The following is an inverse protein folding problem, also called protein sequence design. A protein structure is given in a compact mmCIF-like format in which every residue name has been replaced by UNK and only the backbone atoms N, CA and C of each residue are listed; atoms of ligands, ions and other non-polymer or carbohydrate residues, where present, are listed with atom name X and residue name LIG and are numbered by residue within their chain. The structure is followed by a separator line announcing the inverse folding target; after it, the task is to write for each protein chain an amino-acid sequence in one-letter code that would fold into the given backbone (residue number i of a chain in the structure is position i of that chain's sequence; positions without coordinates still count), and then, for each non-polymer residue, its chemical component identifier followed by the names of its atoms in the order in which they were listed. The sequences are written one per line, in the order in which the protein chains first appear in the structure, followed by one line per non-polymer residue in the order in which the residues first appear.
data_IF_730383141131
#
_entry.id   IF_730383141131
#
_cell.length_a   1.000
_cell.length_b   1.000
_cell.length_c   1.000
_cell.angle_alpha   90.00
_cell.angle_beta   90.00
_cell.angle_gamma   90.00
#
_symmetry.space_group_name_H-M   'P 1'
#
loop_
_entity.id
_entity.type
_entity.pdbx_description
1 polymer ?
#
# COMPACT_ATOMS: atom_id res chain seq x y z
N UNK A 1 -2.22 16.87 5.67
CA UNK A 1 -2.72 15.74 6.96
C UNK A 1 -2.98 16.12 7.75
N UNK A 2 -4.18 16.03 8.74
CA UNK A 2 -4.34 16.64 9.96
C UNK A 2 -3.41 16.73 11.11
N UNK A 3 -3.92 16.97 12.32
CA UNK A 3 -2.88 17.01 13.63
C UNK A 3 -2.67 15.13 13.91
N UNK A 4 -3.52 14.44 13.81
CA UNK A 4 -3.94 13.07 14.02
C UNK A 4 -3.07 12.03 12.79
N UNK A 5 -2.49 12.69 12.06
CA UNK A 5 -1.61 11.96 10.79
C UNK A 5 -2.22 11.64 9.83
N UNK A 6 -3.63 11.69 9.49
CA UNK A 6 -4.59 11.38 8.22
C UNK A 6 -4.74 12.28 7.50
N UNK A 7 -5.82 11.73 6.18
CA UNK A 7 -6.56 13.18 5.80
C UNK A 7 -7.01 13.92 6.47
N UNK A 8 -6.92 15.32 6.24
CA UNK A 8 -7.49 16.62 6.70
C UNK A 8 -9.10 16.55 5.84
N UNK A 9 -10.11 16.34 6.03
CA UNK A 9 -10.87 16.47 5.71
C UNK A 9 -11.69 17.50 4.79
N UNK A 10 -11.53 18.56 5.51
CA UNK A 10 -11.58 19.91 5.17
C UNK A 10 -11.17 20.46 4.18
N UNK A 11 -9.99 20.46 4.05
CA UNK A 11 -8.46 20.15 2.89
C UNK A 11 -9.38 19.97 1.67
N UNK A 12 -9.41 18.75 2.05
CA UNK A 12 -9.66 17.65 1.07
C UNK A 12 -11.27 18.26 0.48
N UNK A 13 -12.34 18.55 0.98
CA UNK A 13 -13.22 18.65 0.53
C UNK A 13 -13.04 20.33 -0.30
N UNK A 14 -12.22 21.15 0.37
CA UNK A 14 -11.96 22.22 -0.54
C UNK A 14 -11.09 22.20 -2.00
N UNK A 15 -10.04 21.52 -2.36
CA UNK A 15 -9.34 21.58 -2.97
C UNK A 15 -10.43 20.19 -4.33
N UNK A 16 -11.15 19.45 -3.69
CA UNK A 16 -12.07 18.33 -4.80
C UNK A 16 -12.90 19.36 -5.30
N UNK A 17 -13.19 19.38 -6.76
CA UNK A 17 -13.94 19.93 -7.77
C UNK A 17 -14.29 18.93 -8.67
N UNK A 18 -15.11 19.99 -9.50
CA UNK A 18 -15.61 18.78 -10.92
C UNK A 18 -14.48 18.77 -12.15
N UNK A 19 -13.45 18.99 -11.84
CA UNK A 19 -11.64 19.51 -12.67
C UNK A 19 -11.37 18.35 -11.98
N UNK A 20 -11.14 17.86 -11.03
CA UNK A 20 -10.64 16.68 -9.96
C UNK A 20 -10.85 15.45 -10.52
N UNK A 21 -9.91 14.70 -11.14
CA UNK A 21 -9.52 13.20 -11.71
C UNK A 21 -10.05 12.22 -10.32
N UNK A 22 -9.64 12.92 -9.19
CA UNK A 22 -9.85 11.82 -7.86
C UNK A 22 -7.95 12.62 -6.97
N UNK A 23 -8.62 10.67 -5.50
CA UNK A 23 -7.49 10.92 -4.36
C UNK A 23 -6.70 9.53 -5.02
N UNK A 24 -5.26 9.54 -4.73
CA UNK A 24 -4.43 8.58 -4.58
C UNK A 24 -4.14 8.25 -3.15
N UNK A 25 -4.43 7.28 -2.42
CA UNK A 25 -4.24 7.24 -0.66
C UNK A 25 -3.58 5.83 -0.53
N UNK A 26 -2.83 5.64 0.35
CA UNK A 26 -2.36 4.35 0.75
C UNK A 26 -2.71 4.42 2.41
N UNK A 27 -3.62 3.19 2.23
CA UNK A 27 -4.43 3.02 4.00
C UNK A 27 -4.34 1.35 4.25
N UNK A 28 -3.33 1.20 5.48
CA UNK A 28 -2.62 2.51 6.63
C UNK A 28 -1.25 3.48 5.63
N UNK A 29 -1.81 4.82 5.79
CA UNK A 29 -0.70 5.60 5.16
C UNK A 29 0.66 5.14 5.61
N UNK A 30 1.79 6.25 4.95
CA UNK A 30 3.34 5.95 4.72
C UNK A 30 3.52 6.38 6.20
N UNK A 31 3.07 7.17 6.88
CA UNK A 31 3.15 6.60 8.30
C UNK A 31 2.43 6.04 9.39
N UNK A 32 2.48 4.65 8.53
CA UNK A 32 1.83 3.47 9.56
C UNK A 32 0.17 3.44 9.67
N UNK A 33 -0.51 4.56 9.58
CA UNK A 33 -1.62 4.78 10.25
C UNK A 33 -2.95 4.56 9.15
N UNK A 34 -4.04 3.69 10.18
CA UNK A 34 -5.25 3.57 9.51
C UNK A 34 -6.22 5.19 9.23
N UNK A 35 -6.21 5.02 7.85
CA UNK A 35 -7.42 6.38 8.39
C UNK A 35 -8.75 6.44 8.86
N UNK A 36 -8.88 6.94 10.00
CA UNK A 36 -10.14 6.66 10.47
C UNK A 36 -10.99 7.20 9.95
N UNK A 37 -11.52 8.08 8.45
CA UNK A 37 -12.16 9.01 8.12
C UNK A 37 -12.49 8.72 6.21
N UNK A 38 -12.03 7.43 6.27
CA UNK A 38 -12.43 6.36 4.90
C UNK A 38 -13.93 6.57 4.01
N UNK A 39 -14.49 6.62 4.78
CA UNK A 39 -16.35 6.52 4.14
C UNK A 39 -16.23 7.93 4.02
N UNK A 40 -15.91 9.18 4.74
CA UNK A 40 -16.25 10.83 4.34
C UNK A 40 -15.40 11.04 3.23
N UNK A 41 -14.10 10.59 3.17
CA UNK A 41 -12.91 10.69 2.02
C UNK A 41 -13.93 10.01 0.25
N UNK A 42 -14.73 9.24 0.51
CA UNK A 42 -14.80 8.41 -0.21
C UNK A 42 -16.05 9.15 -0.78
N UNK A 43 -17.36 10.03 0.31
CA UNK A 43 -18.22 10.53 -0.15
C UNK A 43 -17.70 12.03 -0.61
N UNK A 44 -16.69 12.84 0.39
CA UNK A 44 -16.03 13.94 -0.61
C UNK A 44 -15.33 13.98 -1.93
N UNK A 45 -14.79 12.54 -2.52
CA UNK A 45 -14.30 12.30 -3.84
C UNK A 45 -15.14 11.90 -4.75
N UNK A 46 -16.01 11.28 -4.39
CA UNK A 46 -17.08 10.94 -5.19
C UNK A 46 -18.09 11.71 -5.63
N UNK A 47 -18.58 12.36 -4.34
CA UNK A 47 -19.45 13.71 -4.28
C UNK A 47 -19.15 15.20 -5.32
N UNK A 48 -17.85 14.96 -5.95
CA UNK A 48 -17.39 15.61 -7.16
C UNK A 48 -16.99 14.60 -8.28
N UNK A 49 -17.19 13.43 -8.54
CA UNK A 49 -17.59 12.84 -9.72
C UNK A 49 -16.12 12.05 -9.40
N UNK A 50 -14.59 12.57 -8.58
CA UNK A 50 -13.15 11.99 -8.58
C UNK A 50 -13.70 10.40 -8.62
N UNK A 51 -12.46 9.37 -9.07
CA UNK A 51 -12.18 8.46 -8.12
C UNK A 51 -11.24 7.95 -7.41
N UNK A 52 -11.25 7.08 -6.33
CA UNK A 52 -10.37 6.42 -5.81
C UNK A 52 -9.22 5.59 -6.23
N UNK A 53 -8.37 5.65 -6.11
CA UNK A 53 -6.80 5.07 -6.25
C UNK A 53 -6.14 4.50 -5.19
N UNK A 54 -6.29 3.62 -4.94
CA UNK A 54 -5.75 2.44 -3.64
C UNK A 54 -4.29 2.41 -4.01
N UNK A 55 -3.01 2.94 -3.21
CA UNK A 55 -1.76 2.30 -3.11
C UNK A 55 -1.51 0.93 -2.38
N UNK A 56 -1.67 0.08 -2.79
CA UNK A 56 -1.97 -1.61 -2.32
C UNK A 56 -0.02 -1.86 -1.70
N UNK A 57 0.87 -0.42 -1.84
CA UNK A 57 1.62 -1.37 -1.20
C UNK A 57 2.50 -1.71 0.31
N UNK A 58 0.84 -1.31 0.85
CA UNK A 58 0.90 -1.00 2.58
C UNK A 58 -0.55 -2.43 2.61
N UNK A 59 -0.59 -3.04 1.97
CA UNK A 59 -1.97 -4.35 1.96
C UNK A 59 -1.32 -5.48 3.14
N UNK A 60 0.07 -5.50 2.83
CA UNK A 60 0.35 -6.60 4.22
C UNK A 60 -0.43 -6.60 6.22
N UNK A 61 -0.98 -4.82 5.63
CA UNK A 61 -1.92 -4.90 7.21
C UNK A 61 -3.02 -5.34 7.18
N UNK A 62 -3.72 -5.74 5.67
CA UNK A 62 -5.20 -5.30 5.28
C UNK A 62 -5.38 -6.86 5.22
N UNK A 63 -4.67 -7.89 4.60
CA UNK A 63 -5.10 -9.38 4.02
C UNK A 63 -5.57 -10.00 5.19
N UNK A 64 -6.70 -10.28 4.77
CA UNK A 64 -8.04 -11.24 5.27
C UNK A 64 -8.86 -10.30 6.36
N UNK A 65 -8.31 -9.08 6.69
CA UNK A 65 -9.13 -8.00 7.51
C UNK A 65 -10.17 -6.96 6.82
N UNK A 66 -9.55 -6.94 6.23
CA UNK A 66 -10.60 -5.50 5.13
C UNK A 66 -10.00 -5.26 3.42
N UNK A 67 -11.21 -4.62 3.02
CA UNK A 67 -10.68 -5.08 1.44
C UNK A 67 -10.61 -3.79 1.09
N UNK A 68 -9.75 -2.99 0.15
CA UNK A 68 -9.88 -1.78 -0.57
C UNK A 68 -11.04 -1.21 -1.41
N UNK A 69 -12.01 -1.96 -1.62
CA UNK A 69 -13.39 -1.90 -2.73
C UNK A 69 -13.88 -1.75 -1.27
N UNK A 70 -14.13 -2.42 -0.55
CA UNK A 70 -15.40 -1.80 0.80
C UNK A 70 -15.13 -0.66 0.63
N UNK A 71 -13.98 -0.29 0.99
CA UNK A 71 -13.91 0.63 1.72
C UNK A 71 -13.50 2.42 0.43
N UNK A 72 -14.49 1.51 -0.62
CA UNK A 72 -14.71 3.30 -1.69
C UNK A 72 -13.52 2.70 -2.72
N UNK A 73 -12.42 2.39 -3.00
CA UNK A 73 -11.73 2.48 -4.09
C UNK A 73 -12.08 1.88 -5.12
N UNK A 74 -11.68 2.33 -6.14
CA UNK A 74 -12.44 2.09 -7.48
C UNK A 74 -11.05 1.34 -8.01
N UNK A 75 -9.89 1.67 -8.46
CA UNK A 75 -8.74 1.31 -8.55
C UNK A 75 -7.65 1.02 -7.43
N UNK A 76 -6.93 -0.14 -7.42
CA UNK A 76 -5.84 -0.39 -6.94
C UNK A 76 -5.10 -1.17 -7.44
N UNK A 77 -3.36 -0.73 -7.01
CA UNK A 77 -2.25 -1.46 -7.38
C UNK A 77 -1.83 -2.38 -6.51
N UNK A 78 -1.38 -3.46 -6.45
CA UNK A 78 -0.75 -4.52 -5.33
C UNK A 78 0.81 -4.86 -5.82
N UNK A 79 2.00 -4.57 -5.03
CA UNK A 79 2.98 -4.99 -4.79
C UNK A 79 3.51 -6.34 -4.54
N UNK A 80 3.60 -7.00 -5.71
CA UNK A 80 3.38 -8.57 -5.76
C UNK A 80 4.73 -9.17 -4.51
N UNK A 81 5.83 -7.88 -4.89
CA UNK A 81 7.49 -8.21 -4.14
C UNK A 81 7.55 -7.31 -2.85
N UNK A 82 6.10 -6.92 -2.44
CA UNK A 82 6.22 -6.67 -1.05
C UNK A 82 4.81 -7.22 -0.22
N UNK A 83 4.21 -7.30 -0.65
CA UNK A 83 3.08 -8.20 0.03
C UNK A 83 3.08 -9.82 0.14
N UNK A 84 3.53 -10.25 -1.40
CA UNK A 84 3.16 -12.02 -1.71
C UNK A 84 4.45 -12.62 -2.16
N UNK A 85 5.38 -11.76 -1.01
CA UNK A 85 6.87 -13.00 -0.57
C UNK A 85 7.52 -13.14 -1.91
N UNK A 86 7.57 -12.67 -2.54
CA UNK A 86 8.34 -12.06 -3.85
C UNK A 86 9.42 -11.88 -3.59
N UNK A 87 10.86 -12.47 -3.67
CA UNK A 87 12.26 -11.78 -3.28
C UNK A 87 12.35 -10.40 -3.90
N UNK A 88 13.14 -9.49 -2.98
CA UNK A 88 13.46 -8.22 -3.74
C UNK A 88 14.40 -7.51 -4.46
N UNK A 89 15.29 -8.59 -4.43
CA UNK A 89 16.38 -9.13 -5.34
C UNK A 89 17.52 -7.96 -5.23
N UNK A 90 18.00 -6.99 -4.44
CA UNK A 90 18.16 -5.83 -4.46
C UNK A 90 17.57 -4.69 -5.09
N UNK A 91 16.61 -4.86 -5.70
CA UNK A 91 15.78 -3.63 -6.72
C UNK A 91 14.67 -4.45 -7.19
N UNK A 92 15.05 -5.03 -8.04
CA UNK A 92 13.83 -6.18 -8.81
C UNK A 92 13.94 -7.56 -8.59
N UNK A 93 13.30 -8.42 -9.58
CA UNK A 93 11.90 -8.02 -10.32
C UNK A 93 10.87 -7.44 -9.14
N UNK A 94 10.14 -6.66 -9.61
CA UNK A 94 8.60 -6.80 -9.06
C UNK A 94 7.64 -7.20 -10.32
N UNK A 95 5.97 -7.06 -9.52
CA UNK A 95 5.32 -7.05 -10.41
C UNK A 95 4.22 -5.98 -9.32
N UNK A 96 4.11 -5.71 -10.46
CA UNK A 96 2.64 -4.51 -10.34
C UNK A 96 1.07 -5.07 -11.38
N UNK A 97 0.28 -5.43 -10.02
CA UNK A 97 -0.99 -6.11 -10.75
C UNK A 97 -1.86 -5.19 -9.93
N UNK A 98 -3.47 -4.60 -11.05
CA UNK A 98 -4.42 -3.74 -10.76
C UNK A 98 -5.68 -4.32 -10.76
N UNK A 99 -6.08 -4.17 -9.89
CA UNK A 99 -7.67 -4.68 -9.76
C UNK A 99 -8.49 -3.61 -9.81
N UNK A 100 -9.31 -3.60 -10.49
CA UNK A 100 -10.66 -2.55 -10.80
C UNK A 100 -12.32 -2.45 -10.77
N UNK A 101 -12.88 -1.64 -10.30
CA UNK A 101 -14.30 -1.68 -10.10
C UNK A 101 -14.79 -2.22 -11.86
N UNK A 102 -15.97 -2.67 -11.67
CA UNK A 102 -16.77 -3.10 -12.96
C UNK A 102 -16.71 -2.26 -13.87
N UNK A 103 -17.27 -0.76 -13.88
CA UNK A 103 -17.05 0.45 -14.74
C UNK A 103 -16.23 0.93 -15.01
N UNK A 104 -14.84 0.34 -14.80
CA UNK A 104 -12.91 0.74 -15.05
C UNK A 104 -12.60 -0.51 -16.20
N UNK A 105 -13.15 -1.93 -15.89
CA UNK A 105 -12.81 -3.10 -16.70
C UNK A 105 -12.62 -2.57 -18.45
N UNK A 106 -13.52 -1.89 -18.81
CA UNK A 106 -13.37 -1.79 -20.43
C UNK A 106 -12.07 -0.93 -20.54
N UNK A 107 -11.27 0.00 -19.64
CA UNK A 107 -10.33 0.88 -19.72
C UNK A 107 -9.02 0.07 -19.25
N UNK A 108 -9.12 -1.29 -18.91
CA UNK A 108 -7.95 -1.71 -18.49
C UNK A 108 -6.93 -1.85 -19.81
N UNK A 109 -5.51 -2.19 -19.63
CA UNK A 109 -4.58 -2.59 -20.19
C UNK A 109 -5.01 -4.14 -20.99
N UNK A 110 -3.91 -3.92 -22.32
CA UNK A 110 -4.66 -5.68 -23.27
C UNK A 110 -3.22 -5.64 -23.62
N UNK A 111 -3.12 -7.05 -23.48
CA UNK A 111 -3.93 -8.12 -23.51
C UNK A 111 -4.08 -8.69 -21.80
N UNK A 112 -5.79 -9.60 -21.72
CA UNK A 112 -6.09 -9.67 -20.44
C UNK A 112 -6.45 -11.20 -20.23
N UNK A 113 -6.18 -12.21 -19.33
CA UNK A 113 -6.25 -13.41 -19.29
C UNK A 113 -7.92 -13.68 -19.20
N UNK A 114 -8.44 -14.60 -19.91
CA UNK A 114 -10.04 -14.71 -20.06
C UNK A 114 -10.16 -16.67 -19.62
N UNK A 115 -11.42 -16.75 -19.55
CA UNK A 115 -11.31 -18.32 -19.48
C UNK A 115 -12.65 -18.36 -20.55
N UNK A 116 -12.67 -19.72 -21.16
CA UNK A 116 -13.60 -20.07 -21.67
C UNK A 116 -14.70 -21.34 -21.55
N UNK A 117 -15.59 -20.78 -20.62
CA UNK A 117 -16.56 -22.22 -20.04
C UNK A 117 -16.57 -23.72 -20.91
N UNK A 118 -17.23 -23.07 -22.07
CA UNK A 118 -17.43 -24.74 -23.15
C UNK A 118 -16.11 -25.07 -23.45
N UNK A 119 -14.75 -24.70 -23.92
CA UNK A 119 -13.81 -24.97 -24.14
C UNK A 119 -12.61 -25.59 -22.76
N UNK A 120 -13.07 -25.23 -21.53
CA UNK A 120 -11.76 -25.41 -20.75
C UNK A 120 -10.74 -25.37 -20.88
N UNK A 121 -10.77 -23.65 -21.23
CA UNK A 121 -9.34 -23.47 -21.40
C UNK A 121 -9.09 -21.90 -21.55
N UNK A 122 -8.01 -21.32 -20.77
CA UNK A 122 -7.62 -20.02 -20.78
C UNK A 122 -7.35 -19.43 -21.54
N UNK A 123 -7.58 -18.06 -22.09
CA UNK A 123 -7.14 -17.51 -23.79
C UNK A 123 -6.51 -15.66 -22.99
N UNK A 124 -6.08 -15.53 -23.80
CA UNK A 124 -5.80 -13.99 -23.96
C UNK A 124 -6.32 -13.05 -25.03
N UNK A 125 -7.61 -12.16 -23.88
CA UNK A 125 -8.69 -11.54 -24.77
C UNK A 125 -8.49 -9.91 -25.07
N UNK A 126 -8.45 -9.62 -26.39
CA UNK A 126 -8.04 -8.29 -25.96
C UNK A 126 -9.07 -7.17 -25.21
N UNK A 127 -8.72 -6.56 -24.74
CA UNK A 127 -9.13 -5.11 -23.93
C UNK A 127 -10.40 -4.42 -24.66
N UNK A 128 -10.37 -4.25 -25.99
CA UNK A 128 -10.85 -3.57 -26.87
C UNK A 128 -10.87 -2.22 -26.68
N UNK A 129 -11.66 -1.28 -28.04
CA UNK A 129 -10.93 0.20 -28.29
C UNK A 129 -10.75 0.74 -26.99
N UNK A 130 -11.34 1.04 -26.09
CA UNK A 130 -11.82 1.26 -24.36
C UNK A 130 -10.02 1.19 -24.13
N UNK A 131 -9.69 0.00 -24.28
CA UNK A 131 -8.26 -0.01 -23.62
C UNK A 131 -7.49 1.22 -23.92
N UNK A 132 -6.31 1.04 -22.76
CA UNK A 132 -5.81 2.18 -22.26
C UNK A 132 -4.16 1.95 -23.32
N UNK A 133 -4.30 0.42 -24.07
CA UNK A 133 -3.82 -0.16 -24.48
C UNK A 133 -2.02 -1.03 -24.08
N UNK A 134 -1.39 -1.22 -24.67
CA UNK A 134 -0.25 -1.70 -24.19
C UNK A 134 1.00 -1.13 -23.03
N UNK A 135 1.00 -1.49 -21.92
CA UNK A 135 2.06 -0.37 -20.83
C UNK A 135 3.24 -0.73 -20.53
N UNK A 136 3.27 -2.24 -21.10
CA UNK A 136 4.97 -2.48 -21.38
C UNK A 136 4.53 -3.99 -22.51
N UNK A 137 5.85 -4.39 -22.48
CA UNK A 137 6.26 -6.40 -23.32
C UNK A 137 6.18 -6.87 -22.74
N UNK A 138 5.08 -8.20 -23.43
CA UNK A 138 4.61 -9.00 -23.17
C UNK A 138 3.82 -8.85 -21.79
N UNK A 139 3.00 -10.01 -21.50
CA UNK A 139 2.01 -9.58 -20.35
C UNK A 139 2.14 -9.65 -18.91
N UNK A 140 3.61 -9.89 -18.24
CA UNK A 140 3.44 -9.51 -17.07
C UNK A 140 5.15 -10.28 -16.50
N UNK A 141 5.77 -9.97 -15.45
CA UNK A 141 6.66 -10.98 -14.57
C UNK A 141 6.23 -12.59 -14.53
N UNK A 142 5.98 -13.34 -15.24
CA UNK A 142 5.35 -14.10 -14.99
C UNK A 142 5.66 -15.50 -13.61
N UNK A 143 7.40 -15.62 -13.58
CA UNK A 143 7.94 -16.04 -12.44
C UNK A 143 7.60 -15.06 -11.63
N UNK A 144 7.38 -14.18 -11.26
CA UNK A 144 6.80 -13.28 -9.81
C UNK A 144 5.29 -13.57 -9.53
N UNK A 145 4.58 -13.63 -10.72
CA UNK A 145 3.28 -14.34 -10.21
C UNK A 145 3.02 -15.45 -9.97
N UNK A 146 4.32 -16.44 -10.51
CA UNK A 146 3.48 -18.18 -10.14
C UNK A 146 4.26 -17.99 -8.25
N UNK A 147 5.25 -17.50 -8.09
CA UNK A 147 5.64 -17.07 -6.24
C UNK A 147 4.47 -16.93 -5.99
N UNK A 148 3.52 -15.74 -6.08
CA UNK A 148 2.81 -15.19 -5.95
C UNK A 148 1.58 -16.12 -5.21
N UNK A 149 1.19 -16.67 -6.82
CA UNK A 149 0.17 -17.97 -6.22
C UNK A 149 0.54 -18.51 -5.70
N UNK A 150 1.77 -19.41 -5.70
CA UNK A 150 2.18 -20.56 -4.77
C UNK A 150 1.67 -20.13 -3.13
N UNK A 151 2.56 -19.04 -3.21
CA UNK A 151 2.37 -18.37 -1.62
C UNK A 151 0.66 -17.86 -1.26
N UNK A 152 -0.07 -17.47 -1.87
CA UNK A 152 -1.47 -17.30 -1.79
C UNK A 152 -2.14 -18.55 -1.46
N UNK A 153 -2.01 -19.59 -2.23
CA UNK A 153 -2.29 -21.20 -2.20
C UNK A 153 -1.84 -21.93 -0.80
N UNK A 154 -0.50 -21.48 -0.44
CA UNK A 154 0.26 -22.21 0.57
C UNK A 154 -0.25 -21.60 2.30
N UNK A 155 -0.55 -20.18 2.22
CA UNK A 155 -1.49 -19.41 3.29
C UNK A 155 -2.95 -19.78 3.70
N UNK A 156 -3.68 -19.91 2.58
CA UNK A 156 -4.65 -19.90 2.93
C UNK A 156 -5.34 -18.88 3.87
N UNK A 157 -6.67 -18.68 3.95
CA UNK A 157 -7.33 -17.44 4.20
C UNK A 157 -6.99 -17.49 5.47
N UNK A 158 -6.73 -18.25 6.32
CA UNK A 158 -6.44 -18.04 7.86
C UNK A 158 -4.83 -17.82 7.80
N UNK A 159 -3.89 -17.96 7.20
CA UNK A 159 -2.27 -17.92 7.06
C UNK A 159 -2.83 -16.41 5.86
N UNK A 160 -3.01 -15.99 5.06
CA UNK A 160 -3.20 -14.40 4.89
C UNK A 160 -3.89 -13.51 6.10
N UNK A 161 -4.56 -13.94 6.86
CA UNK A 161 -5.12 -13.02 8.27
C UNK A 161 -4.01 -13.41 8.94
N UNK A 162 -3.85 -14.25 9.45
CA UNK A 162 -2.10 -14.25 10.58
C UNK A 162 -1.14 -13.77 10.03
N UNK A 163 -0.74 -13.16 8.79
CA UNK A 163 0.34 -12.96 8.29
C UNK A 163 0.17 -10.92 8.45
N UNK A 164 -1.09 -10.80 8.51
CA UNK A 164 -1.87 -8.91 8.48
C UNK A 164 -1.73 -8.90 10.41
N UNK A 165 -2.19 -9.91 11.06
CA UNK A 165 -2.20 -9.54 12.21
C UNK A 165 -0.96 -9.63 12.89
N UNK A 166 -0.17 -10.83 12.84
CA UNK A 166 0.82 -10.78 13.27
C UNK A 166 2.26 -9.20 12.74
N UNK A 167 2.03 -9.01 11.40
CA UNK A 167 2.28 -7.50 10.70
C UNK A 167 2.27 -6.57 11.78
N UNK A 168 0.80 -6.07 12.47
CA UNK A 168 0.36 -5.44 12.76
C UNK A 168 1.09 -5.69 14.47
N UNK A 169 1.05 -6.56 15.09
CA UNK A 169 1.17 -6.46 16.29
C UNK A 169 3.32 -6.61 16.57
N UNK A 170 3.99 -6.62 15.86
CA UNK A 170 5.22 -7.03 15.71
C UNK A 170 5.12 -5.39 15.89
N UNK A 171 4.75 -4.84 14.96
CA UNK A 171 5.12 -3.18 14.89
C UNK A 171 4.81 -2.59 15.66
N UNK A 172 3.64 -2.78 16.57
CA UNK A 172 3.23 -2.03 17.65
C UNK A 172 4.30 -2.56 18.97
N UNK A 173 4.47 -3.94 19.21
CA UNK A 173 5.82 -4.11 20.08
C UNK A 173 6.83 -3.41 19.91
N UNK A 174 7.56 -3.09 18.39
CA UNK A 174 8.45 -2.30 18.62
C UNK A 174 8.26 -1.16 18.86
N UNK A 175 7.61 -0.31 18.66
CA UNK A 175 6.80 1.14 18.72
C UNK A 175 6.52 1.03 19.93
N UNK A 176 6.33 0.03 20.65
CA UNK A 176 6.16 -0.26 22.80
C UNK A 176 7.71 0.09 23.47
N UNK A 177 8.38 -0.61 22.20
CA UNK A 177 9.78 -0.65 23.00
C UNK A 177 10.64 0.32 22.75
N UNK A 178 10.13 1.21 21.41
CA UNK A 178 11.48 2.24 21.30
C UNK A 178 10.93 3.57 21.76
N UNK A 179 9.54 4.03 22.45
CA UNK A 179 8.66 4.83 22.85
C UNK A 179 9.68 5.47 23.72
N UNK A 180 10.35 4.65 25.13
CA UNK A 180 11.24 5.70 25.80
C UNK A 180 12.44 6.23 25.52
N UNK A 181 12.52 6.04 23.90
CA UNK A 181 14.16 6.87 23.23
C UNK A 181 13.66 7.64 22.27
N UNK A 182 12.58 6.55 21.49
CA UNK A 182 12.20 8.19 20.41
C UNK A 182 10.41 8.51 20.46
N UNK A 183 10.42 9.23 20.32
CA UNK A 183 8.65 9.71 19.90
C UNK A 183 8.13 9.16 18.15
N UNK A 184 7.41 8.26 18.56
CA UNK A 184 6.79 8.47 17.82
C UNK A 184 6.19 9.76 16.78
N UNK A 185 5.80 9.56 15.45
CA UNK A 185 5.44 10.51 14.55
C UNK A 185 3.76 11.38 14.93
N UNK A 186 3.07 10.66 15.29
CA UNK A 186 1.78 10.17 15.99
C UNK A 186 1.68 9.06 17.22
N UNK A 187 1.15 9.71 18.24
CA UNK A 187 1.16 8.94 19.65
C UNK A 187 -0.42 7.90 19.28
N UNK A 188 -0.27 6.87 18.62
CA UNK A 188 -1.49 6.17 18.08
C UNK A 188 -0.80 5.02 18.00
N UNK A 189 -1.80 3.22 17.88
CA UNK A 189 -1.35 2.37 17.42
C UNK A 189 -1.20 2.66 15.71
N UNK A 190 -0.16 1.95 15.54
CA UNK A 190 -0.04 1.59 14.04
C UNK A 190 -0.55 0.27 12.88
N UNK A 191 -0.44 0.04 11.88
CA UNK A 191 -0.82 -0.90 11.07
C UNK A 191 0.38 -1.77 11.01
N UNK A 192 1.10 -1.98 9.60
CA UNK A 192 2.09 -3.34 9.99
C UNK A 192 3.57 -2.53 9.60
N UNK A 193 3.15 -1.32 10.20
CA UNK A 193 5.06 -0.36 10.42
C UNK A 193 4.27 1.13 11.12
N UNK A 194 5.90 1.45 11.88
CA UNK A 194 5.28 2.84 12.90
C UNK A 194 6.67 3.41 12.39
N UNK A 195 6.18 5.06 12.69
CA UNK A 195 7.26 6.35 12.44
C UNK A 195 7.99 6.61 13.43
N UNK A 196 9.24 6.56 13.82
CA UNK A 196 9.36 7.38 14.69
C UNK A 196 10.42 8.30 14.54
N UNK A 197 10.76 9.11 15.24
CA UNK A 197 11.79 10.61 14.77
C UNK A 197 13.03 10.20 16.18
N UNK A 198 14.10 10.83 15.97
CA UNK A 198 15.13 10.85 16.30
C UNK A 198 15.65 12.41 16.41
N UNK A 199 14.73 13.36 16.02
CA UNK A 199 15.17 14.77 15.56
C UNK A 199 15.29 15.18 17.28
N UNK A 200 14.72 14.73 18.47
CA UNK A 200 15.60 15.91 19.36
C UNK A 200 16.56 14.92 19.79
N UNK A 201 17.50 14.30 19.02
CA UNK A 201 19.05 14.09 19.39
C UNK A 201 19.96 15.12 18.12
N UNK A 202 19.49 15.71 17.61
CA UNK A 202 19.45 16.89 16.95
C UNK A 202 20.50 17.72 17.64
N UNK A 203 19.85 18.07 19.12
CA UNK A 203 20.73 18.96 20.07
C UNK A 203 22.20 18.64 20.68
N UNK A 204 22.57 16.86 20.14
CA UNK A 204 23.66 16.71 20.59
C UNK A 204 24.91 16.00 19.05
N UNK A 205 24.04 17.27 17.84
CA UNK A 205 24.68 16.90 17.00
C UNK A 205 24.38 15.48 15.94
N UNK A 206 23.76 14.82 16.41
CA UNK A 206 23.06 13.45 15.73
C UNK A 206 21.97 13.55 15.08
N UNK A 207 22.74 13.23 13.67
CA UNK A 207 21.12 13.02 12.49
C UNK A 207 20.73 11.67 12.79
N UNK A 208 19.51 11.57 11.62
CA UNK A 208 19.22 10.20 11.47
C UNK A 208 19.82 9.33 11.05
N UNK A 209 20.35 9.99 9.82
CA UNK A 209 21.63 8.70 9.11
C UNK A 209 22.74 8.30 9.84
N UNK A 210 23.17 9.22 11.26
CA UNK A 210 24.69 8.57 12.40
C UNK A 210 24.02 7.46 12.72
N UNK A 211 22.55 7.81 13.24
CA UNK A 211 21.93 6.46 13.84
C UNK A 211 22.12 5.52 13.26
N UNK A 212 21.04 5.28 11.76
CA UNK A 212 21.21 4.31 10.57
C UNK A 212 22.77 4.03 10.56
N UNK A 213 23.61 4.02 10.62
CA UNK A 213 24.89 4.06 10.21
C UNK A 213 24.98 2.86 11.52
N UNK A 214 24.97 3.48 12.75
CA UNK A 214 25.45 2.71 14.20
C UNK A 214 24.44 1.97 13.98
N UNK A 215 23.68 1.61 13.79
CA UNK A 215 22.71 0.06 13.26
C UNK A 215 23.66 -0.62 12.91
N UNK A 216 24.28 -0.49 11.81
CA UNK A 216 25.30 -1.60 10.49
C UNK A 216 26.70 -2.25 11.63
N UNK A 217 26.50 -1.22 12.16
CA UNK A 217 27.91 -1.56 13.22
C UNK A 217 27.35 -3.05 14.45
N UNK A 218 25.82 -2.61 14.74
CA UNK A 218 25.00 -3.82 15.55
C UNK A 218 24.62 -4.77 14.29
N UNK A 219 25.39 -5.14 13.41
CA UNK A 219 24.61 -6.07 12.12
C UNK A 219 22.95 -5.73 12.02
N UNK A 220 22.57 -5.07 12.43
CA UNK A 220 21.59 -4.59 11.42
C UNK A 220 21.24 -3.44 10.29
N UNK A 221 20.75 -3.86 9.53
CA UNK A 221 20.34 -3.02 8.33
C UNK A 221 19.15 -2.22 8.69
N UNK A 222 19.99 -1.00 8.49
CA UNK A 222 18.44 -0.06 8.95
C UNK A 222 16.98 0.21 8.61
N UNK A 223 16.31 0.80 9.09
CA UNK A 223 15.04 0.81 8.29
C UNK A 223 15.27 2.36 7.03
N UNK A 224 14.13 1.94 6.84
CA UNK A 224 13.96 3.43 5.80
C UNK A 224 13.72 4.81 6.58
N UNK A 225 14.67 5.66 6.05
CA UNK A 225 15.00 7.03 7.06
C UNK A 225 14.96 8.10 5.75
N UNK A 226 14.10 8.92 6.52
CA UNK A 226 13.87 10.43 5.87
C UNK A 226 12.79 10.37 4.63
N UNK A 227 11.63 9.21 5.01
CA UNK A 227 10.95 8.82 4.51
C UNK A 227 9.27 8.46 5.33
N UNK A 228 8.14 8.59 5.50
CA UNK A 228 7.80 9.38 5.09
C UNK A 228 8.09 11.16 5.67
N UNK A 229 7.85 12.33 4.59
CA UNK A 229 7.64 13.60 5.53
C UNK A 229 6.74 13.65 6.28
N UNK A 230 6.60 14.08 7.53
CA UNK A 230 6.03 14.66 8.62
C UNK A 230 6.21 15.99 9.22
N UNK A 231 5.02 16.49 9.47
CA UNK A 231 5.69 17.25 10.44
C UNK A 231 4.95 16.91 11.95
N UNK A 232 5.66 17.18 13.39
CA UNK A 232 4.72 17.04 14.51
C UNK A 232 3.97 18.15 15.06
#
# INVERSE_FOLDING_TARGET
SNEKGTVDLKELAELMDEDTVGLMLTNPNTVGLYDEGIEEIEKIVHGKGGLLYYDGANLNASLGISRPGDAGFDVVHLNLHKTFSTPHGGGGPGAGVIGVKKNLIPYLPTPNVAFNSDQKKYYLSDAGEKSIGMVRAFWANFSVLVKTYAWILSMGPDGLYNTSETSIINANYILAKLRKFYKPAYDRYCGHECTITGREYKKYGVKTLDIAKRLMDYGVHPPTIYFPHFEP
#
